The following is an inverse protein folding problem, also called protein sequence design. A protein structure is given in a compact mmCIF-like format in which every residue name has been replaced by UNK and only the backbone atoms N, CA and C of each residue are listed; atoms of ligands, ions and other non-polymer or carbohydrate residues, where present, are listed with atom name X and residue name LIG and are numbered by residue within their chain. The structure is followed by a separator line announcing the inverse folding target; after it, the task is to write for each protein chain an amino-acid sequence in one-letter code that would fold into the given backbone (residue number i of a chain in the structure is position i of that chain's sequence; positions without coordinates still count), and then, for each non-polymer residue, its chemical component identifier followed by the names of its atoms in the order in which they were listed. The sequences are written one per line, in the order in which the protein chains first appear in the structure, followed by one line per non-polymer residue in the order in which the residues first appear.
data_IF_533231808729
#
_entry.id   IF_533231808729
#
_cell.length_a   1.000
_cell.length_b   1.000
_cell.length_c   1.000
_cell.angle_alpha   90.00
_cell.angle_beta   90.00
_cell.angle_gamma   90.00
#
_symmetry.space_group_name_H-M   'P 1'
#
loop_
_entity.id
_entity.type
_entity.pdbx_description
1 polymer ?
#
# COMPACT_ATOMS: atom_id res chain seq x y z
N UNK A 1 -16.31 11.68 -17.92
CA UNK A 1 -15.03 11.41 -17.73
C UNK A 1 -14.76 11.25 -16.22
N UNK A 2 -14.60 12.83 -15.62
CA UNK A 2 -14.57 12.82 -13.69
C UNK A 2 -15.15 11.78 -12.96
N UNK A 3 -16.28 11.63 -13.21
CA UNK A 3 -17.25 10.50 -12.43
C UNK A 3 -16.43 9.24 -12.77
N UNK A 4 -15.69 8.71 -13.72
CA UNK A 4 -14.92 7.41 -13.98
C UNK A 4 -13.51 7.39 -13.34
N UNK A 5 -13.40 8.44 -13.25
CA UNK A 5 -11.48 8.57 -12.55
C UNK A 5 -12.17 8.30 -11.19
N UNK A 6 -13.26 9.01 -10.39
CA UNK A 6 -13.53 9.06 -9.44
C UNK A 6 -13.62 7.64 -8.89
N UNK A 7 -14.44 6.88 -9.38
CA UNK A 7 -14.96 5.06 -9.19
C UNK A 7 -13.93 4.74 -9.26
N UNK A 8 -12.95 4.74 -10.45
CA UNK A 8 -11.65 4.23 -10.14
C UNK A 8 -10.86 4.21 -8.90
N UNK A 9 -10.81 5.09 -8.50
CA UNK A 9 -9.96 5.55 -7.15
C UNK A 9 -10.46 4.98 -5.93
N UNK A 10 -11.75 5.43 -5.87
CA UNK A 10 -12.48 4.33 -4.45
C UNK A 10 -12.13 3.42 -4.62
N UNK A 11 -12.46 2.47 -6.18
CA UNK A 11 -12.03 1.01 -5.94
C UNK A 11 -10.83 0.79 -5.36
N UNK A 12 -9.64 1.48 -5.98
CA UNK A 12 -8.82 1.38 -5.40
C UNK A 12 -8.00 1.25 -3.91
N UNK A 13 -9.00 2.61 -3.44
CA UNK A 13 -8.48 2.80 -2.20
C UNK A 13 -9.11 1.45 -1.25
N UNK A 14 -10.42 0.82 -1.75
CA UNK A 14 -11.38 -0.07 -0.93
C UNK A 14 -10.26 -0.88 -1.40
N UNK A 15 -9.50 -1.36 -2.21
CA UNK A 15 -8.53 -2.82 -2.54
C UNK A 15 -7.22 -2.31 -1.57
N UNK A 16 -6.74 -0.94 -1.93
CA UNK A 16 -5.70 -0.67 -0.71
C UNK A 16 -5.72 -0.90 0.53
N UNK A 17 -7.15 -1.25 1.21
CA UNK A 17 -7.46 -1.38 2.34
C UNK A 17 -6.41 -2.66 3.03
N UNK A 18 -6.27 -3.74 2.27
CA UNK A 18 -5.38 -4.92 2.02
C UNK A 18 -4.20 -4.52 3.11
N UNK A 19 -3.66 -3.27 2.70
CA UNK A 19 -2.00 -3.02 3.40
C UNK A 19 -2.10 -2.93 4.75
N UNK A 20 -3.56 -2.19 5.68
CA UNK A 20 -3.91 -2.01 6.83
C UNK A 20 -3.81 -3.71 7.26
N UNK A 21 -4.59 -4.41 7.07
CA UNK A 21 -4.37 -5.69 7.05
C UNK A 21 -3.02 -6.92 7.23
N UNK A 22 -2.46 -6.60 6.32
CA UNK A 22 -0.67 -7.32 5.97
C UNK A 22 -0.23 -7.30 6.93
N UNK A 23 0.33 -6.36 8.09
CA UNK A 23 1.11 -6.05 8.89
C UNK A 23 0.68 -7.75 10.32
N UNK A 24 -0.33 -7.84 10.08
CA UNK A 24 -1.37 -8.78 10.94
C UNK A 24 -1.13 -9.75 10.26
N UNK A 25 -1.03 -10.25 9.13
CA UNK A 25 -0.96 -11.36 8.52
C UNK A 25 -0.04 -12.41 8.44
N UNK A 26 1.05 -11.31 8.55
CA UNK A 26 2.44 -11.24 8.43
C UNK A 26 3.60 -12.60 8.86
N UNK A 27 2.85 -12.65 10.27
CA UNK A 27 2.92 -14.11 11.09
C UNK A 27 2.37 -15.45 10.59
N UNK A 28 1.45 -15.62 9.75
CA UNK A 28 1.11 -16.36 8.49
C UNK A 28 2.17 -16.70 7.82
N UNK A 29 2.96 -15.61 7.24
CA UNK A 29 4.02 -16.37 5.91
C UNK A 29 5.23 -17.09 6.27
N UNK A 30 5.42 -17.66 7.57
CA UNK A 30 6.05 -18.83 7.94
C UNK A 30 5.71 -19.78 7.33
N UNK A 31 4.28 -19.97 7.19
CA UNK A 31 3.59 -21.84 5.86
C UNK A 31 3.99 -20.79 4.34
N UNK A 32 4.53 -21.68 3.21
CA UNK A 32 4.93 -21.10 2.03
C UNK A 32 3.54 -21.23 1.81
N UNK A 33 2.55 -21.81 1.66
CA UNK A 33 1.31 -21.03 1.02
C UNK A 33 1.09 -19.95 1.17
N UNK A 34 0.97 -19.76 2.51
CA UNK A 34 0.67 -18.40 3.08
C UNK A 34 1.39 -16.86 2.56
N UNK A 35 2.59 -17.02 2.44
CA UNK A 35 3.65 -16.42 1.82
C UNK A 35 3.74 -16.48 0.21
N UNK A 36 3.29 -17.29 -0.30
CA UNK A 36 2.85 -17.03 -1.82
C UNK A 36 1.82 -16.08 -1.94
N UNK A 37 0.87 -16.28 -1.18
CA UNK A 37 -0.86 -15.42 -1.52
C UNK A 37 -0.01 -14.50 -0.95
N UNK A 38 0.38 -14.19 0.62
CA UNK A 38 0.51 -13.09 0.25
C UNK A 38 1.51 -11.94 -0.38
N UNK A 39 2.40 -12.60 -0.79
CA UNK A 39 3.32 -12.49 -1.76
C UNK A 39 2.35 -11.43 -3.25
N UNK A 40 1.66 -12.81 -3.79
CA UNK A 40 0.67 -12.14 -4.98
C UNK A 40 0.03 -10.98 -4.24
N UNK A 41 -1.09 -10.84 -2.90
CA UNK A 41 -1.14 -9.85 -2.73
C UNK A 41 -0.80 -8.77 -2.70
N UNK A 42 0.39 -8.28 -2.44
CA UNK A 42 1.37 -7.33 -2.32
C UNK A 42 1.73 -6.68 -3.74
N UNK A 43 1.69 -7.76 -4.87
CA UNK A 43 1.75 -7.31 -5.91
C UNK A 43 0.93 -7.19 -6.94
N UNK A 44 -0.55 -7.33 -6.51
CA UNK A 44 -1.76 -7.18 -6.96
C UNK A 44 -1.73 -5.32 -6.01
N UNK A 45 -1.56 -5.11 -5.04
CA UNK A 45 -1.73 -4.17 -4.50
C UNK A 45 -0.59 -2.96 -5.01
N UNK A 46 0.30 -3.36 -5.04
CA UNK A 46 1.29 -2.48 -5.96
C UNK A 46 0.88 -2.28 -7.45
N UNK A 47 0.20 -2.68 -7.94
CA UNK A 47 -0.68 -2.42 -9.47
C UNK A 47 -1.55 -1.64 -9.17
N UNK A 48 -2.59 -1.75 -8.29
CA UNK A 48 -3.55 -0.84 -7.48
C UNK A 48 -3.03 0.15 -7.18
N UNK A 49 -1.82 0.26 -6.17
CA UNK A 49 -1.25 1.52 -5.87
C UNK A 49 -0.87 2.64 -7.07
N UNK A 50 -0.41 2.07 -8.54
CA UNK A 50 0.13 2.95 -10.04
C UNK A 50 -1.46 3.27 -9.89
N UNK A 51 -2.61 2.85 -10.32
CA UNK A 51 -3.66 3.36 -10.81
C UNK A 51 -4.65 4.45 -9.45
N UNK A 52 -4.26 4.18 -7.98
CA UNK A 52 -4.50 4.96 -6.97
C UNK A 52 -3.62 6.40 -7.23
N UNK A 53 -2.61 6.31 -7.71
CA UNK A 53 -1.92 7.32 -8.17
C UNK A 53 -2.07 7.73 -9.07
N UNK A 54 -2.49 7.58 -10.24
CA UNK A 54 -2.55 8.05 -11.60
C UNK A 54 -3.76 8.57 -11.60
N UNK A 55 -5.08 7.68 -11.10
CA UNK A 55 -6.43 8.58 -10.42
C UNK A 55 -6.53 9.67 -9.79
N UNK A 56 -5.63 10.02 -8.67
CA UNK A 56 -5.40 10.74 -7.77
C UNK A 56 -4.94 12.23 -7.99
N UNK A 57 -3.69 11.78 -9.27
CA UNK A 57 -2.92 13.20 -9.73
C UNK A 57 -4.10 13.85 -10.52
N UNK A 58 -5.18 12.71 -11.76
CA UNK A 58 -5.57 13.36 -12.29
C UNK A 58 -6.73 14.20 -11.52
N UNK A 59 -7.14 13.44 -10.10
CA UNK A 59 -8.55 14.52 -9.45
C UNK A 59 -7.84 15.55 -8.76
N UNK A 60 -6.66 15.84 -8.40
CA UNK A 60 -5.87 16.92 -7.95
C UNK A 60 -5.17 18.14 -9.14
N UNK A 61 -4.96 17.57 -9.97
CA UNK A 61 -5.24 18.36 -11.27
C UNK A 61 -6.47 19.54 -12.05
N UNK A 62 -7.17 18.73 -11.39
CA UNK A 62 -9.21 19.15 -11.46
C UNK A 62 -9.52 19.99 -10.10
N UNK A 63 -9.11 20.37 -8.97
CA UNK A 63 -9.39 21.05 -7.93
C UNK A 63 -8.53 21.77 -7.05
N UNK A 64 -9.02 22.75 -6.47
CA UNK A 64 -7.52 23.11 -5.82
C UNK A 64 -6.94 22.94 -4.61
N UNK A 65 -5.72 22.73 -4.17
CA UNK A 65 -5.62 21.78 -2.91
C UNK A 65 -4.65 22.98 -2.58
N UNK A 66 -4.54 22.72 -1.25
CA UNK A 66 -3.01 23.07 -0.50
C UNK A 66 -1.68 22.68 -1.22
N UNK A 67 -0.72 23.52 -1.47
CA UNK A 67 0.44 22.52 -1.78
C UNK A 67 1.19 21.72 -1.14
N UNK A 68 0.95 22.17 0.46
CA UNK A 68 1.49 21.40 1.73
C UNK A 68 0.83 20.20 1.35
N UNK A 69 -0.88 20.07 1.66
CA UNK A 69 -1.85 18.74 1.27
C UNK A 69 -1.41 17.64 0.24
N UNK A 70 -0.62 18.35 -0.77
CA UNK A 70 -0.54 17.70 -2.22
C UNK A 70 1.22 17.15 -2.02
N UNK A 71 1.69 17.73 -1.36
CA UNK A 71 3.13 17.33 -1.07
C UNK A 71 3.57 15.98 -0.04
N UNK A 72 1.85 16.56 0.88
CA UNK A 72 1.96 14.72 1.93
C UNK A 72 1.49 14.34 1.68
N UNK A 73 0.68 14.16 0.75
CA UNK A 73 -0.46 12.92 -0.08
C UNK A 73 1.12 12.11 -0.87
N UNK A 74 1.65 13.13 -1.52
CA UNK A 74 2.59 12.35 -2.79
C UNK A 74 4.13 11.31 -1.83
N UNK A 75 4.08 12.22 -1.16
CA UNK A 75 4.96 11.46 0.39
C UNK A 75 4.86 10.17 0.77
N UNK A 76 3.32 10.38 0.90
CA UNK A 76 2.70 8.88 1.76
C UNK A 76 2.50 7.68 0.49
N UNK A 77 2.02 7.95 -0.57
CA UNK A 77 2.05 7.06 -1.68
C UNK A 77 3.83 6.58 -2.40
N UNK A 78 4.57 7.69 -2.27
CA UNK A 78 6.24 7.27 -2.29
C UNK A 78 6.53 6.31 -1.00
N UNK A 79 5.82 6.05 -0.03
CA UNK A 79 6.38 5.80 0.93
C UNK A 79 5.94 4.01 0.74
N UNK A 80 4.44 4.32 0.08
CA UNK A 80 3.91 3.05 0.03
C UNK A 80 4.35 2.43 -1.07
N UNK A 81 5.09 2.99 -1.71
CA UNK A 81 5.47 2.54 -3.02
C UNK A 81 6.76 1.51 -2.78
N UNK A 82 7.61 2.14 -1.51
CA UNK A 82 8.93 1.88 -1.71
C UNK A 82 8.85 0.75 -0.37
N UNK A 83 7.54 0.67 0.65
CA UNK A 83 7.71 -0.11 1.47
C UNK A 83 7.04 -1.68 0.82
N UNK A 84 6.46 -1.61 0.02
CA UNK A 84 5.50 -2.54 -0.87
C UNK A 84 6.86 -3.18 -1.81
N UNK A 85 7.62 -2.46 -2.51
CA UNK A 85 8.84 -2.73 -3.46
C UNK A 85 9.34 -3.88 -2.54
N UNK A 86 10.22 -3.18 -1.14
CA UNK A 86 10.68 -3.72 -0.04
C UNK A 86 10.37 -4.53 0.29
N UNK A 87 9.14 -4.75 0.20
CA UNK A 87 8.94 -6.32 1.12
C UNK A 87 8.68 -6.87 0.60
N UNK A 88 8.70 -7.58 -1.08
CA UNK A 88 9.22 -8.37 -1.99
C UNK A 88 10.31 -9.20 -1.51
N UNK A 89 11.38 -9.01 -0.96
CA UNK A 89 12.61 -9.31 -0.02
C UNK A 89 12.12 -10.45 0.49
N UNK A 90 11.69 -9.94 1.56
CA UNK A 90 11.21 -11.00 2.71
C UNK A 90 10.36 -11.60 2.48
N UNK A 91 9.27 -11.89 1.38
CA UNK A 91 8.45 -12.46 1.20
C UNK A 91 9.29 -13.39 0.23
N UNK A 92 9.90 -13.42 -0.88
CA UNK A 92 10.93 -14.59 -1.41
C UNK A 92 11.68 -15.42 -0.62
N UNK A 93 11.72 -14.66 0.59
CA UNK A 93 13.18 -15.63 1.48
C UNK A 93 12.24 -16.57 2.47
N UNK A 94 11.22 -15.88 2.46
CA UNK A 94 9.74 -17.37 3.30
C UNK A 94 9.41 -18.71 2.51
N UNK A 95 9.08 -17.79 0.89
CA UNK A 95 8.32 -18.58 0.34
C UNK A 95 9.52 -19.14 0.20
N UNK A 96 10.97 -19.89 0.08
CA UNK A 96 11.80 -20.19 0.10
C UNK A 96 12.76 -21.44 1.33
N UNK A 97 11.63 -21.02 2.34
CA UNK A 97 11.35 -21.63 3.59
C UNK A 97 12.66 -21.43 4.41
N UNK A 98 13.10 -20.19 4.17
CA UNK A 98 14.06 -18.34 5.06
C UNK A 98 12.63 -18.21 6.17
N UNK A 99 12.50 -19.18 7.22
CA UNK A 99 11.39 -19.02 8.06
C UNK A 99 12.22 -18.05 9.44
N UNK A 100 13.16 -17.49 9.40
CA UNK A 100 14.03 -16.70 10.30
C UNK A 100 13.04 -15.71 10.99
N UNK A 101 13.23 -15.80 12.80
CA UNK A 101 12.25 -14.35 12.88
C UNK A 101 12.89 -13.00 12.47
N UNK A 102 14.27 -13.22 11.92
CA UNK A 102 14.33 -11.83 11.39
C UNK A 102 13.75 -11.59 9.48
N UNK A 103 13.12 -12.77 9.23
CA UNK A 103 12.60 -12.67 7.63
C UNK A 103 11.27 -11.67 8.05
N UNK A 104 10.57 -12.47 8.83
CA UNK A 104 9.01 -12.09 9.42
C UNK A 104 9.03 -10.93 10.21
N UNK A 105 10.01 -10.81 11.03
CA UNK A 105 9.87 -8.82 11.78
C UNK A 105 10.38 -8.36 10.25
N UNK A 106 11.17 -8.20 9.30
CA UNK A 106 11.50 -7.26 8.37
C UNK A 106 10.30 -7.06 7.64
N UNK A 107 9.03 -8.46 7.06
CA UNK A 107 7.96 -8.10 5.84
C UNK A 107 7.03 -7.53 7.08
N UNK A 108 6.68 -7.42 8.56
CA UNK A 108 5.93 -6.91 9.55
C UNK A 108 6.53 -5.58 9.56
N UNK A 109 7.46 -5.08 9.79
CA UNK A 109 7.89 -3.57 9.74
C UNK A 109 7.50 -3.12 8.71
N UNK A 110 7.99 -3.65 7.47
CA UNK A 110 7.46 -2.83 6.24
C UNK A 110 5.57 -2.90 6.01
N UNK A 111 5.15 -3.90 5.99
CA UNK A 111 3.66 -3.57 5.75
C UNK A 111 3.14 -3.08 7.22
N UNK A 112 3.97 -3.07 8.07
CA UNK A 112 3.47 -1.87 9.31
C UNK A 112 3.29 -0.54 8.99
N UNK A 113 4.46 0.15 8.60
CA UNK A 113 4.91 1.34 7.86
C UNK A 113 3.92 1.63 6.61
N UNK A 114 3.46 0.63 5.37
CA UNK A 114 2.79 0.38 4.97
C UNK A 114 1.53 0.91 4.90
N UNK A 115 0.76 0.04 5.86
CA UNK A 115 -0.45 0.47 6.64
C UNK A 115 -0.68 1.59 7.25
N UNK A 116 0.25 1.61 8.13
CA UNK A 116 0.16 3.17 8.54
C UNK A 116 0.32 4.15 7.64
N UNK A 117 0.77 4.57 6.55
CA UNK A 117 0.82 5.50 5.76
C UNK A 117 -0.41 5.62 5.00
N UNK A 118 -1.39 4.31 4.95
CA UNK A 118 -2.77 3.90 4.19
C UNK A 118 -3.55 5.08 4.69
N UNK A 119 -3.60 4.55 6.12
CA UNK A 119 -4.68 5.48 7.32
C UNK A 119 -4.27 6.70 7.40
N UNK A 120 -3.05 7.05 7.37
CA UNK A 120 -3.03 8.48 7.10
C UNK A 120 -3.59 9.35 5.82
N UNK A 121 -3.02 8.25 4.68
CA UNK A 121 -3.78 9.04 3.33
C UNK A 121 -4.94 9.14 3.49
N UNK A 122 -5.73 8.19 3.89
CA UNK A 122 -7.67 8.11 3.99
C UNK A 122 -7.74 9.33 4.97
N UNK A 123 -6.99 9.71 6.46
CA UNK A 123 -7.16 10.38 7.24
C UNK A 123 -7.52 11.92 6.21
N UNK A 124 -6.33 11.93 5.46
CA UNK A 124 -5.84 13.27 4.93
C UNK A 124 -7.37 13.45 3.56
N UNK A 125 -8.08 12.70 3.11
CA UNK A 125 -8.79 12.11 2.43
C UNK A 125 -10.43 12.67 2.86
N UNK A 126 -10.43 12.44 4.24
CA UNK A 126 -11.85 12.88 4.95
C UNK A 126 -11.67 14.60 5.27
N UNK A 127 -10.92 14.94 5.56
CA UNK A 127 -10.73 16.29 4.99
C UNK A 127 -9.31 17.47 4.52
N UNK A 128 -10.04 17.07 3.30
CA UNK A 128 -8.61 17.67 1.99
C UNK A 128 -8.74 19.29 2.66
N UNK A 129 -7.37 20.13 2.50
CA UNK A 129 -7.62 21.32 2.57
C UNK A 129 -5.80 21.58 1.77
#
# INVERSE_FOLDING_TARGET
MHQAMYVVHVICALALIFYILLPFLAGGAVNRPTAVALHRGNRIGQYVLILAFLSGGYMVSKAEYSVWWMVMAIVLVLVMFAMTGMSSKPFKKLIAGDSTAAAVRKLRTFTLINGVSYVLLMAMMLGPK
#
